data_IF_312148891477
#
_entry.id   IF_312148891477
#
_cell.length_a   1.000
_cell.length_b   1.000
_cell.length_c   1.000
_cell.angle_alpha   90.00
_cell.angle_beta   90.00
_cell.angle_gamma   90.00
#
_symmetry.space_group_name_H-M   'P 1'
#
loop_
_entity.id
_entity.type
_entity.pdbx_description
1 polymer ?
#
# COMPACT_ATOMS: atom_id res chain seq x y z
N UNK A 1 2.59 7.65 26.72
CA UNK A 1 2.31 9.39 26.59
C UNK A 1 2.89 9.52 28.36
N UNK A 2 3.40 8.54 28.98
CA UNK A 2 3.99 9.11 30.57
C UNK A 2 5.06 9.65 30.23
N UNK A 3 6.08 9.51 29.59
CA UNK A 3 7.43 10.16 28.92
C UNK A 3 7.06 11.81 28.97
N UNK A 4 5.71 11.89 28.36
CA UNK A 4 5.29 13.37 28.18
C UNK A 4 5.10 13.85 29.24
N UNK A 5 4.42 13.23 29.94
CA UNK A 5 3.97 13.89 31.58
C UNK A 5 5.29 13.91 32.13
N UNK A 6 6.08 13.02 32.75
CA UNK A 6 7.26 13.36 32.96
C UNK A 6 7.88 14.53 32.48
N UNK A 7 8.31 14.69 31.16
CA UNK A 7 8.66 16.18 30.65
C UNK A 7 8.47 17.21 31.14
N UNK A 8 6.79 17.26 31.27
CA UNK A 8 6.34 18.75 31.50
C UNK A 8 6.45 18.95 32.58
N UNK A 9 6.55 17.78 33.45
CA UNK A 9 6.78 18.04 34.85
C UNK A 9 8.31 18.31 35.30
N UNK A 10 9.10 17.90 34.69
CA UNK A 10 10.80 18.72 34.66
C UNK A 10 10.86 19.60 33.90
N UNK A 11 10.45 20.15 32.92
CA UNK A 11 10.31 21.91 32.24
C UNK A 11 9.30 22.81 33.64
N UNK A 12 8.39 22.17 34.26
CA UNK A 12 8.47 22.77 35.55
C UNK A 12 9.35 22.96 36.68
N UNK A 13 9.78 21.52 36.74
CA UNK A 13 10.84 21.83 37.84
C UNK A 13 11.89 22.43 37.60
N UNK A 14 12.45 22.39 36.26
CA UNK A 14 13.38 23.27 36.33
C UNK A 14 12.90 25.29 35.81
N UNK A 15 11.86 25.43 35.53
CA UNK A 15 11.40 26.69 35.75
C UNK A 15 11.16 27.48 37.65
N UNK A 16 11.14 26.25 37.81
CA UNK A 16 10.61 26.47 39.80
C UNK A 16 12.17 26.86 40.53
N UNK A 17 13.61 26.18 39.96
CA UNK A 17 14.34 26.19 40.18
C UNK A 17 15.07 27.26 39.47
N UNK A 18 14.90 27.61 38.62
CA UNK A 18 15.70 28.98 37.96
C UNK A 18 14.59 30.41 39.22
N UNK A 19 13.63 30.14 39.39
CA UNK A 19 13.12 31.01 39.95
C UNK A 19 13.56 31.08 41.64
N UNK A 20 13.91 29.73 42.10
CA UNK A 20 14.69 29.59 43.14
C UNK A 20 16.31 30.08 43.49
N UNK A 21 17.12 30.30 42.43
CA UNK A 21 18.34 30.85 41.84
C UNK A 21 19.00 29.40 41.97
N UNK A 22 18.32 28.15 41.93
CA UNK A 22 18.95 26.63 42.48
C UNK A 22 20.20 26.17 41.36
N UNK A 23 20.78 26.72 40.83
CA UNK A 23 21.68 26.47 39.83
C UNK A 23 22.26 24.67 39.73
N UNK A 24 22.60 24.29 40.78
CA UNK A 24 23.14 22.99 40.50
C UNK A 24 21.29 21.58 40.45
N UNK A 25 20.16 22.02 41.05
CA UNK A 25 19.10 21.31 40.91
C UNK A 25 18.66 21.59 38.99
N UNK A 26 18.40 22.99 38.70
CA UNK A 26 18.13 23.37 37.16
C UNK A 26 19.31 22.58 35.97
N UNK A 27 20.59 22.73 36.56
CA UNK A 27 21.93 21.27 35.40
C UNK A 27 20.88 19.91 35.88
N UNK A 28 20.70 19.41 36.53
CA UNK A 28 20.47 18.08 37.17
C UNK A 28 18.88 17.80 36.22
N UNK A 29 18.25 18.83 36.69
CA UNK A 29 16.74 18.42 36.18
C UNK A 29 16.67 18.32 34.56
N UNK A 30 17.49 19.55 33.91
CA UNK A 30 17.81 19.79 32.30
C UNK A 30 18.45 18.57 32.06
N UNK A 31 19.14 17.59 32.23
CA UNK A 31 19.74 16.70 32.07
C UNK A 31 18.84 15.51 31.87
N UNK A 32 17.74 15.44 33.07
CA UNK A 32 17.06 14.15 32.86
C UNK A 32 15.86 14.40 31.90
N UNK A 33 15.71 16.05 31.86
CA UNK A 33 14.76 16.45 30.95
C UNK A 33 15.00 16.03 29.47
N UNK A 34 16.35 16.17 28.87
CA UNK A 34 16.53 15.51 27.98
C UNK A 34 17.07 14.05 27.31
N UNK A 35 17.30 13.28 28.37
CA UNK A 35 17.21 11.77 28.69
C UNK A 35 15.52 11.66 28.05
N UNK A 36 14.74 12.01 28.56
CA UNK A 36 13.25 11.93 28.79
C UNK A 36 13.30 12.03 27.32
N UNK A 37 13.24 12.93 26.69
CA UNK A 37 13.18 13.35 25.56
C UNK A 37 13.67 12.59 24.45
N UNK A 38 14.67 12.22 24.22
CA UNK A 38 15.38 10.82 23.97
C UNK A 38 14.97 9.88 23.72
N UNK A 39 14.34 9.28 25.27
CA UNK A 39 13.72 8.31 25.15
C UNK A 39 12.46 8.04 24.71
N UNK A 40 11.72 9.19 24.38
CA UNK A 40 10.35 9.71 23.68
C UNK A 40 10.88 9.61 22.43
N UNK A 41 11.91 10.15 21.75
CA UNK A 41 11.88 10.31 20.02
C UNK A 41 12.34 8.60 19.97
N UNK A 42 13.36 7.90 20.61
CA UNK A 42 13.22 6.98 20.64
C UNK A 42 11.86 5.92 20.64
N UNK A 43 10.86 5.90 21.43
CA UNK A 43 9.90 4.60 21.27
C UNK A 43 8.81 5.01 20.30
N UNK A 44 8.73 6.54 19.91
CA UNK A 44 8.59 7.00 18.58
C UNK A 44 9.08 6.26 17.45
N UNK A 45 10.48 6.74 17.46
CA UNK A 45 10.83 6.27 16.12
C UNK A 45 10.89 4.77 15.91
N UNK A 46 10.90 3.90 17.16
CA UNK A 46 10.60 1.98 17.12
C UNK A 46 8.86 1.97 16.67
N UNK A 47 8.21 2.99 16.92
CA UNK A 47 6.82 2.53 16.76
C UNK A 47 6.60 2.79 15.32
N UNK A 48 7.09 3.78 14.55
CA UNK A 48 7.37 4.34 13.30
C UNK A 48 7.83 3.31 12.55
N UNK A 49 9.16 2.78 12.56
CA UNK A 49 9.70 1.61 11.83
C UNK A 49 8.51 0.34 11.86
N UNK A 50 8.04 -0.31 13.20
CA UNK A 50 6.95 -1.00 12.91
C UNK A 50 5.70 -0.96 12.25
N UNK A 51 5.30 0.16 12.16
CA UNK A 51 4.31 0.89 11.43
C UNK A 51 5.08 0.83 9.86
N UNK A 52 5.68 0.90 9.79
CA UNK A 52 6.14 1.33 8.28
C UNK A 52 6.43 -0.29 7.81
N UNK A 53 6.90 -1.22 8.92
CA UNK A 53 7.05 -2.60 8.51
C UNK A 53 5.84 -3.34 8.19
N UNK A 54 4.93 -2.90 8.94
CA UNK A 54 3.65 -3.60 8.80
C UNK A 54 2.80 -3.30 7.40
N UNK A 55 3.11 -2.02 7.35
CA UNK A 55 2.59 -1.63 5.76
C UNK A 55 2.67 -1.99 4.86
N UNK A 56 4.42 -2.18 4.58
CA UNK A 56 4.96 -2.88 3.85
C UNK A 56 4.72 -4.38 3.50
N UNK A 57 4.53 -5.14 4.52
CA UNK A 57 4.26 -6.57 4.78
C UNK A 57 2.83 -6.51 4.21
N UNK A 58 1.76 -5.84 4.51
CA UNK A 58 0.16 -5.66 4.45
C UNK A 58 0.19 -5.29 2.51
N UNK A 59 0.53 -4.56 1.72
CA UNK A 59 1.29 -4.34 0.87
C UNK A 59 1.65 -5.73 0.18
N UNK A 60 2.34 -6.45 0.24
CA UNK A 60 2.90 -7.65 -0.35
C UNK A 60 1.89 -8.53 -0.18
N UNK A 61 1.02 -8.78 1.29
CA UNK A 61 -0.15 -9.62 1.01
C UNK A 61 -1.03 -9.34 0.04
N UNK A 62 -1.63 -7.91 0.69
CA UNK A 62 -2.70 -7.61 -0.69
C UNK A 62 -2.27 -7.61 -1.71
N UNK A 63 -1.23 -7.64 -2.50
CA UNK A 63 -1.42 -7.67 -3.86
C UNK A 63 -1.06 -9.55 -4.04
N UNK A 64 -0.13 -10.38 -3.38
CA UNK A 64 -0.61 -12.17 -3.24
C UNK A 64 -1.88 -12.30 -3.67
N UNK A 65 -2.91 -11.80 -2.60
CA UNK A 65 -4.51 -12.01 -2.23
C UNK A 65 -5.22 -11.99 -3.26
N UNK A 66 -4.83 -10.20 -3.85
CA UNK A 66 -5.37 -9.73 -5.10
C UNK A 66 -4.55 -11.16 -6.12
N UNK A 67 -3.56 -11.96 -6.59
CA UNK A 67 -3.53 -13.01 -7.65
C UNK A 67 -4.17 -14.31 -7.18
N UNK A 68 -4.87 -14.04 -6.11
CA UNK A 68 -5.40 -15.64 -5.57
C UNK A 68 -6.88 -15.44 -5.64
N UNK A 69 -7.89 -13.94 -5.77
CA UNK A 69 -9.08 -14.28 -6.14
C UNK A 69 -9.44 -14.22 -7.55
N UNK A 70 -8.76 -15.30 -8.54
CA UNK A 70 -9.00 -16.02 -9.45
C UNK A 70 -9.20 -17.60 -8.89
N UNK A 71 -10.48 -18.04 -8.51
CA UNK A 71 -10.75 -18.99 -7.95
C UNK A 71 -9.73 -19.47 -9.83
N UNK A 72 -9.27 -21.23 -9.36
CA UNK A 72 -9.43 -21.83 -10.30
C UNK A 72 -10.25 -22.69 -10.61
N UNK A 73 -11.42 -21.79 -11.66
CA UNK A 73 -11.96 -22.72 -12.09
C UNK A 73 -11.35 -23.50 -13.02
N UNK A 74 -11.16 -25.16 -12.80
CA UNK A 74 -10.42 -26.10 -13.23
C UNK A 74 -10.60 -25.45 -14.93
N UNK A 75 -9.25 -25.43 -15.56
CA UNK A 75 -9.08 -24.66 -16.80
C UNK A 75 -9.46 -25.33 -17.71
N UNK A 76 -10.86 -25.54 -18.51
CA UNK A 76 -11.77 -26.19 -19.71
C UNK A 76 -10.44 -25.60 -20.60
N UNK A 77 -10.36 -27.30 -20.79
CA UNK A 77 -8.90 -27.69 -21.60
C UNK A 77 -9.64 -26.96 -22.72
N UNK A 78 -8.56 -25.80 -23.21
CA UNK A 78 -8.35 -25.59 -24.73
C UNK A 78 -8.92 -26.11 -25.95
N UNK A 79 -10.21 -25.72 -26.65
CA UNK A 79 -10.00 -26.66 -27.63
C UNK A 79 -9.07 -26.98 -28.23
N UNK A 80 -8.89 -28.59 -28.73
CA UNK A 80 -7.59 -28.81 -29.73
C UNK A 80 -7.41 -27.89 -30.73
N UNK A 81 -8.51 -27.59 -31.18
CA UNK A 81 -8.23 -26.53 -32.44
C UNK A 81 -7.08 -25.05 -31.89
N UNK A 82 -7.81 -24.48 -30.85
CA UNK A 82 -7.06 -23.24 -30.16
C UNK A 82 -5.54 -23.26 -29.60
N UNK A 83 -5.95 -24.78 -29.27
CA UNK A 83 -3.96 -25.37 -28.54
C UNK A 83 -2.89 -25.34 -29.99
N UNK A 84 -3.46 -25.89 -30.47
CA UNK A 84 -2.87 -25.84 -32.12
C UNK A 84 -2.45 -24.55 -32.42
N UNK A 85 -3.22 -23.89 -32.82
CA UNK A 85 -2.87 -21.94 -33.02
C UNK A 85 -2.11 -21.53 -32.38
N UNK A 86 -2.00 -21.52 -30.73
CA UNK A 86 -1.29 -21.64 -29.89
C UNK A 86 0.17 -22.30 -30.50
N UNK A 87 0.50 -23.72 -30.34
CA UNK A 87 1.54 -24.21 -30.66
C UNK A 87 2.34 -23.65 -32.46
N UNK A 88 1.49 -23.33 -32.97
CA UNK A 88 2.05 -22.88 -34.46
C UNK A 88 2.72 -21.42 -34.26
N UNK A 89 1.79 -20.75 -32.95
CA UNK A 89 2.81 -19.24 -32.86
C UNK A 89 3.77 -19.41 -31.82
N UNK A 90 3.75 -20.05 -31.12
CA UNK A 90 4.76 -20.58 -30.45
C UNK A 90 6.13 -20.85 -31.16
N UNK A 91 5.93 -22.01 -31.79
CA UNK A 91 6.66 -22.31 -33.27
C UNK A 91 7.60 -21.32 -33.91
N UNK A 92 6.71 -20.34 -34.53
CA UNK A 92 7.10 -19.18 -35.25
C UNK A 92 7.88 -18.36 -34.76
N UNK A 93 7.53 -18.06 -33.04
CA UNK A 93 8.08 -17.07 -32.52
C UNK A 93 10.04 -17.61 -32.25
N UNK A 94 10.13 -18.71 -32.05
CA UNK A 94 11.26 -20.07 -31.58
C UNK A 94 12.06 -19.65 -33.16
N UNK A 95 11.51 -19.99 -33.74
CA UNK A 95 12.43 -19.54 -35.47
C UNK A 95 12.70 -18.14 -36.23
N UNK A 96 11.94 -17.37 -35.20
CA UNK A 96 12.03 -16.04 -35.29
C UNK A 96 12.84 -15.32 -34.19
N UNK A 97 12.92 -16.06 -33.28
CA UNK A 97 13.73 -15.47 -32.45
C UNK A 97 15.92 -16.26 -32.40
N UNK A 98 15.66 -17.02 -32.99
CA UNK A 98 16.74 -17.77 -33.64
C UNK A 98 17.51 -16.59 -34.96
N UNK A 99 16.44 -16.75 -35.54
CA UNK A 99 16.81 -15.41 -36.41
C UNK A 99 17.04 -13.87 -36.80
N UNK A 100 16.98 -13.63 -35.23
CA UNK A 100 17.55 -12.26 -34.49
C UNK A 100 16.12 -11.62 -34.63
N UNK A 101 15.35 -11.96 -35.33
CA UNK A 101 13.87 -11.18 -35.25
C UNK A 101 13.10 -11.19 -33.74
N UNK A 102 13.85 -10.64 -32.28
CA UNK A 102 13.45 -10.54 -31.30
C UNK A 102 11.73 -10.14 -31.12
N UNK A 103 11.98 -8.69 -32.28
CA UNK A 103 10.57 -7.89 -31.74
C UNK A 103 9.51 -8.72 -32.71
N UNK A 104 9.39 -8.97 -33.52
CA UNK A 104 8.39 -9.70 -34.33
C UNK A 104 8.28 -11.33 -33.49
N UNK A 105 9.37 -11.95 -32.95
CA UNK A 105 9.25 -13.09 -31.67
C UNK A 105 8.43 -12.76 -30.88
N UNK A 106 8.80 -11.42 -30.56
CA UNK A 106 7.73 -11.13 -28.94
C UNK A 106 6.40 -10.74 -28.92
N UNK A 107 6.11 -10.16 -30.33
CA UNK A 107 4.72 -10.15 -30.80
C UNK A 107 3.64 -11.30 -31.04
N UNK A 108 4.24 -12.55 -31.47
CA UNK A 108 3.98 -13.47 -31.87
C UNK A 108 3.96 -14.47 -30.42
N UNK A 109 4.80 -13.87 -29.25
CA UNK A 109 4.36 -14.64 -28.10
C UNK A 109 3.47 -13.94 -27.45
N UNK A 110 3.27 -12.39 -27.32
CA UNK A 110 2.10 -11.52 -26.76
C UNK A 110 0.55 -12.33 -27.54
N UNK A 111 0.43 -12.38 -28.87
CA UNK A 111 -0.32 -12.89 -29.26
C UNK A 111 -0.36 -14.22 -28.37
N UNK A 112 0.36 -15.62 -28.78
CA UNK A 112 -0.24 -16.94 -28.27
C UNK A 112 -0.71 -16.63 -26.79
N UNK A 113 0.10 -15.70 -25.78
CA UNK A 113 -0.45 -15.39 -24.51
C UNK A 113 -2.05 -14.66 -24.90
N UNK A 114 -2.25 -14.00 -25.65
CA UNK A 114 -4.03 -13.17 -25.66
C UNK A 114 -4.64 -14.61 -25.84
N UNK A 115 -4.47 -15.19 -27.18
CA UNK A 115 -5.24 -16.57 -27.48
C UNK A 115 -5.41 -17.63 -26.17
N UNK A 116 -4.31 -17.86 -25.30
CA UNK A 116 -4.40 -18.59 -24.18
C UNK A 116 -5.35 -17.56 -23.47
N UNK A 117 -5.32 -16.51 -23.06
CA UNK A 117 -6.46 -15.96 -22.19
C UNK A 117 -7.79 -15.99 -22.81
N UNK A 118 -7.86 -15.77 -24.11
CA UNK A 118 -9.13 -16.16 -24.80
C UNK A 118 -9.64 -17.25 -24.19
N UNK A 119 -9.05 -18.15 -24.52
CA UNK A 119 -9.51 -19.66 -23.93
C UNK A 119 -9.71 -19.62 -22.68
N UNK A 120 -9.44 -19.45 -21.71
CA UNK A 120 -9.95 -19.12 -20.33
C UNK A 120 -10.50 -17.76 -19.89
N UNK A 121 -11.59 -17.12 -21.46
CA UNK A 121 -12.46 -16.40 -20.99
C UNK A 121 -13.78 -17.36 -20.96
N UNK A 122 -14.91 -17.70 -19.78
CA UNK A 122 -16.20 -18.08 -20.29
C UNK A 122 -17.08 -16.81 -21.15
N UNK A 123 -17.41 -17.67 -22.21
CA UNK A 123 -17.93 -17.27 -23.36
C UNK A 123 -19.34 -16.69 -23.02
N UNK A 124 -19.15 -14.92 -23.24
CA UNK A 124 -20.00 -14.04 -22.92
C UNK A 124 -21.21 -14.29 -24.09
N UNK A 125 -22.20 -14.83 -23.82
CA UNK A 125 -22.97 -14.73 -24.83
C UNK A 125 -23.93 -13.50 -24.90
N UNK A 126 -24.37 -12.88 -25.64
CA UNK A 126 -24.30 -11.31 -26.48
C UNK A 126 -26.28 -11.87 -26.31
N UNK A 127 -26.76 -10.67 -25.60
CA UNK A 127 -28.32 -10.29 -25.81
C UNK A 127 -29.17 -10.92 -24.73
N UNK A 128 -29.92 -9.68 -23.38
CA UNK A 128 -31.38 -9.41 -24.11
C UNK A 128 -31.62 -8.16 -22.83
N UNK A 129 -31.53 -6.87 -22.72
CA UNK A 129 -32.92 -5.73 -22.42
C UNK A 129 -32.82 -6.19 -20.87
N UNK A 130 -32.78 -4.72 -20.40
CA UNK A 130 -33.31 -3.63 -19.79
C UNK A 130 -33.99 -4.95 -18.01
N UNK A 131 -33.10 -3.96 -17.12
CA UNK A 131 -33.75 -2.85 -16.17
C UNK A 131 -33.28 -2.21 -15.19
N UNK A 132 -32.73 -1.08 -15.33
CA UNK A 132 -32.84 0.22 -14.51
C UNK A 132 -31.99 -0.14 -13.02
N UNK A 133 -31.24 0.56 -12.31
CA UNK A 133 -31.61 1.34 -11.44
C UNK A 133 -29.71 2.25 -10.72
N UNK A 134 -30.07 3.62 -11.33
CA UNK A 134 -28.93 4.17 -10.69
C UNK A 134 -27.83 3.89 -9.96
N UNK A 135 -26.84 4.51 -10.09
CA UNK A 135 -25.53 4.88 -9.77
C UNK A 135 -26.00 5.60 -8.63
N UNK A 136 -25.29 5.54 -7.54
CA UNK A 136 -24.98 6.00 -6.88
C UNK A 136 -23.42 5.53 -5.75
N UNK A 137 -22.44 6.48 -5.71
CA UNK A 137 -21.14 5.73 -5.83
C UNK A 137 -21.22 7.08 -4.31
N UNK A 138 -21.37 5.98 -3.15
CA UNK A 138 -21.12 6.81 -1.92
C UNK A 138 -19.71 6.83 -1.83
N UNK A 139 -18.53 7.78 -1.73
CA UNK A 139 -17.62 7.73 -1.24
C UNK A 139 -17.74 7.36 0.23
N UNK A 140 -17.62 6.36 0.85
CA UNK A 140 -17.53 6.49 2.39
C UNK A 140 -15.74 6.59 2.43
N UNK A 141 -15.13 7.63 2.73
CA UNK A 141 -14.16 7.85 3.45
C UNK A 141 -14.47 8.05 4.92
N UNK A 142 -14.32 6.98 5.83
CA UNK A 142 -14.40 6.99 6.74
C UNK A 142 -13.32 6.74 7.31
N UNK A 143 -12.58 8.47 7.64
CA UNK A 143 -11.63 8.49 8.32
C UNK A 143 -11.64 9.20 9.80
N UNK A 144 -11.67 8.45 10.72
CA UNK A 144 -12.34 8.98 12.32
C UNK A 144 -10.74 9.94 12.65
N UNK A 145 -10.24 10.82 11.68
CA UNK A 145 -9.41 12.03 12.40
C UNK A 145 -10.46 13.09 12.71
N UNK A 146 -10.54 13.66 14.10
CA UNK A 146 -11.14 14.72 14.62
C UNK A 146 -10.42 15.32 14.66
N UNK A 147 -9.90 16.36 13.17
CA UNK A 147 -9.02 17.62 13.95
C UNK A 147 -10.08 18.86 13.66
N UNK A 148 -10.11 19.86 14.92
CA UNK A 148 -10.68 20.61 15.63
C UNK A 148 -9.86 21.84 14.91
N UNK A 149 -10.30 21.92 12.76
CA UNK A 149 -9.55 23.15 13.09
C UNK A 149 -9.77 24.78 13.53
N UNK A 150 -10.07 25.40 14.12
CA UNK A 150 -10.87 26.80 14.95
C UNK A 150 -9.52 27.57 13.52
N UNK A 151 -11.31 28.08 12.33
CA UNK A 151 -10.95 29.09 11.46
C UNK A 151 -10.67 30.65 12.37
N UNK A 152 -9.30 30.90 12.39
CA UNK A 152 -8.52 32.26 12.52
C UNK A 152 -8.93 32.91 11.24
N UNK A 153 -10.29 33.97 11.17
CA UNK A 153 -10.27 35.23 10.53
C UNK A 153 -9.62 36.23 10.38
N UNK A 154 -8.64 36.26 9.87
CA UNK A 154 -7.60 37.37 9.81
C UNK A 154 -7.97 38.34 9.08
N UNK A 155 -8.89 39.47 9.36
CA UNK A 155 -9.53 40.73 8.29
C UNK A 155 -8.59 41.26 8.05
N UNK A 156 -7.61 41.43 7.01
CA UNK A 156 -7.32 43.08 6.10
C UNK A 156 -7.79 44.43 6.56
#
# INVERSE_FOLDING_TARGET
MELSKQIRQKMKDIDAFDLEGNTEGKIRATEELDKLKEQRAEEQAKMLLEAFNKDRASLINSLQNATQTTTPVPPAAPDARTQEMINEKLKKAEELGENGMVDEAQKLLDEAEALKKLATRPQAVPDSTKMSAHVQIVSLVNCPCSFHVKKVIISF
#
